data_IF_345197459224
#
_entry.id   IF_345197459224
#
_cell.length_a   1.000
_cell.length_b   1.000
_cell.length_c   1.000
_cell.angle_alpha   90.00
_cell.angle_beta   90.00
_cell.angle_gamma   90.00
#
_symmetry.space_group_name_H-M   'P 1'
#
loop_
_entity.id
_entity.type
_entity.pdbx_description
1 polymer ?
#
# COMPACT_ATOMS: atom_id res chain seq x y z
N UNK A 1 -0.08 -14.94 11.32
CA UNK A 1 -0.02 -13.93 10.59
C UNK A 1 -0.81 -13.70 9.90
N UNK A 2 -1.84 -12.61 10.20
CA UNK A 2 -3.28 -12.67 9.67
C UNK A 2 -3.33 -12.51 7.91
N UNK A 3 -2.34 -12.31 7.52
CA UNK A 3 -1.91 -11.88 5.68
C UNK A 3 -1.21 -13.26 4.87
N UNK A 4 -0.75 -13.62 5.90
CA UNK A 4 -0.06 -15.01 5.23
C UNK A 4 -0.55 -16.01 4.81
N UNK A 5 -0.42 -16.67 3.54
CA UNK A 5 -1.36 -17.54 3.16
C UNK A 5 -2.36 -17.07 1.67
N UNK A 6 -2.68 -15.81 1.94
CA UNK A 6 -3.19 -15.12 0.88
C UNK A 6 -2.93 -15.06 -0.30
N UNK A 7 -3.94 -14.89 -1.35
CA UNK A 7 -3.21 -14.41 -2.88
C UNK A 7 -3.08 -13.50 -3.19
N UNK A 8 -2.15 -12.17 -4.02
CA UNK A 8 -2.19 -11.47 -4.51
C UNK A 8 -3.36 -10.94 -4.49
N UNK A 9 -3.90 -11.09 -5.51
CA UNK A 9 -5.62 -10.68 -5.80
C UNK A 9 -6.16 -10.75 -4.52
N UNK A 10 -6.58 -11.39 -3.49
CA UNK A 10 -7.36 -11.23 -2.23
C UNK A 10 -6.71 -10.29 -1.61
N UNK A 11 -5.51 -9.96 -1.72
CA UNK A 11 -5.05 -8.67 -0.63
C UNK A 11 -5.66 -7.65 -1.45
N UNK A 12 -4.97 -7.40 -2.47
CA UNK A 12 -4.97 -5.86 -3.60
C UNK A 12 -6.54 -5.60 -3.26
N UNK A 13 -7.47 -6.54 -3.22
CA UNK A 13 -9.14 -6.51 -3.26
C UNK A 13 -9.26 -5.81 -1.75
N UNK A 14 -8.75 -6.53 -0.83
CA UNK A 14 -8.43 -6.54 0.54
C UNK A 14 -8.95 -4.45 1.28
N UNK A 15 -9.18 -4.07 1.29
CA UNK A 15 -9.44 -2.55 2.02
C UNK A 15 -8.95 -2.90 3.35
N UNK A 16 -9.10 -3.61 4.49
CA UNK A 16 -8.62 -3.74 5.81
C UNK A 16 -6.78 -4.07 5.11
N UNK A 17 -6.98 -4.97 5.09
CA UNK A 17 -4.98 -4.66 4.18
C UNK A 17 -4.76 -3.43 4.11
N UNK A 18 -4.93 -3.04 3.12
CA UNK A 18 -4.49 -1.55 3.10
C UNK A 18 -4.54 -0.49 3.74
N UNK A 19 -5.56 -0.52 4.90
CA UNK A 19 -5.58 0.18 6.05
C UNK A 19 -4.45 0.09 6.61
N UNK A 20 -4.36 -1.17 7.07
CA UNK A 20 -2.70 -1.33 7.87
C UNK A 20 -1.84 -1.39 7.49
N UNK A 21 -1.57 -1.50 6.04
CA UNK A 21 -0.33 -0.49 5.76
C UNK A 21 0.04 1.18 5.61
N UNK A 22 -1.06 1.47 5.72
CA UNK A 22 -1.21 2.84 5.66
C UNK A 22 -1.29 3.55 7.24
N UNK A 23 -1.88 2.64 8.78
CA UNK A 23 -2.10 2.90 9.97
C UNK A 23 -0.67 1.99 10.59
N UNK A 24 -0.52 1.46 10.23
CA UNK A 24 0.72 0.33 10.67
C UNK A 24 1.80 1.06 11.39
N UNK A 25 2.34 0.53 12.45
CA UNK A 25 3.22 1.35 13.44
C UNK A 25 4.71 1.14 12.68
N UNK A 26 4.96 1.22 11.60
CA UNK A 26 6.25 1.16 10.89
C UNK A 26 6.31 2.52 10.00
N UNK A 27 7.43 2.95 9.44
CA UNK A 27 7.75 4.07 8.80
C UNK A 27 7.50 4.03 7.64
N UNK A 28 7.12 4.42 6.51
CA UNK A 28 6.63 4.41 5.17
C UNK A 28 7.39 5.38 4.21
N UNK A 29 7.98 5.47 3.41
CA UNK A 29 8.07 6.53 2.18
C UNK A 29 7.79 5.97 0.94
N UNK A 30 7.64 7.15 0.00
CA UNK A 30 6.97 7.01 -1.27
C UNK A 30 8.07 8.08 -2.18
N UNK A 31 8.45 7.13 -3.09
CA UNK A 31 9.09 8.55 -3.82
C UNK A 31 8.44 8.43 -5.19
N UNK A 32 8.20 9.89 -5.59
CA UNK A 32 7.23 10.06 -6.64
C UNK A 32 8.33 10.61 -8.15
N UNK A 33 8.48 9.91 -9.13
CA UNK A 33 9.04 10.67 -9.56
C UNK A 33 8.49 11.06 -11.45
N UNK A 34 8.28 12.39 -11.77
CA UNK A 34 7.30 12.92 -12.37
C UNK A 34 8.09 12.83 -13.70
N UNK A 35 7.11 11.63 -14.58
CA UNK A 35 7.21 11.56 -15.98
C UNK A 35 6.75 12.51 -16.87
N UNK A 36 5.63 13.20 -16.44
CA UNK A 36 5.36 14.52 -17.52
C UNK A 36 4.91 15.48 -16.25
N UNK A 37 5.12 17.22 -16.81
CA UNK A 37 4.96 18.18 -15.89
C UNK A 37 3.46 17.73 -15.26
N UNK A 38 4.02 17.95 -13.48
CA UNK A 38 2.92 18.23 -12.71
C UNK A 38 2.80 19.39 -11.80
N UNK A 39 1.53 19.71 -11.60
CA UNK A 39 1.62 21.47 -10.59
C UNK A 39 0.91 20.60 -9.65
N UNK A 40 1.75 21.26 -9.15
CA UNK A 40 1.94 21.23 -7.00
C UNK A 40 0.44 21.73 -6.56
#
# INVERSE_FOLDING_TARGET
VKWKGKTAQELTESVEFLREIVTGPFEKFTQVTTILPLTG
#
